data_IF_763161808441
#
_entry.id   IF_763161808441
#
_cell.length_a   1.000
_cell.length_b   1.000
_cell.length_c   1.000
_cell.angle_alpha   90.00
_cell.angle_beta   90.00
_cell.angle_gamma   90.00
#
_symmetry.space_group_name_H-M   'P 1'
#
loop_
_entity.id
_entity.type
_entity.pdbx_description
1 polymer ?
#
# COMPACT_ATOMS: atom_id res chain seq x y z
N UNK A 1 -2.70 -34.50 -19.43
CA UNK A 1 -3.63 -33.42 -20.44
C UNK A 1 -3.28 -32.11 -18.84
N UNK A 2 -2.48 -30.86 -19.41
CA UNK A 2 -2.06 -29.76 -18.40
C UNK A 2 -3.76 -28.89 -18.16
N UNK A 3 -3.75 -29.31 -17.03
CA UNK A 3 -4.78 -28.51 -16.28
C UNK A 3 -5.27 -27.24 -16.52
N UNK A 4 -6.33 -26.35 -17.11
CA UNK A 4 -6.34 -25.57 -18.04
C UNK A 4 -5.88 -24.58 -16.47
N UNK A 5 -6.60 -24.66 -15.52
CA UNK A 5 -6.59 -24.03 -13.65
C UNK A 5 -5.05 -24.02 -13.57
N UNK A 6 -4.23 -24.84 -13.72
CA UNK A 6 -2.92 -24.70 -13.54
C UNK A 6 -2.20 -23.55 -14.59
N UNK A 7 -2.78 -23.06 -15.10
CA UNK A 7 -1.85 -21.76 -16.21
C UNK A 7 -2.94 -20.37 -15.70
N UNK A 8 -3.97 -20.24 -15.40
CA UNK A 8 -4.78 -19.51 -14.70
C UNK A 8 -4.13 -18.86 -13.16
N UNK A 9 -3.97 -19.73 -12.30
CA UNK A 9 -3.44 -19.65 -11.15
C UNK A 9 -1.91 -18.96 -11.38
N UNK A 10 -1.09 -19.49 -12.26
CA UNK A 10 -0.20 -18.79 -12.36
C UNK A 10 0.52 -17.65 -12.52
N UNK A 11 -0.70 -16.99 -13.83
CA UNK A 11 -1.09 -15.66 -14.07
C UNK A 11 -1.59 -14.48 -13.35
N UNK A 12 -2.51 -15.06 -12.20
CA UNK A 12 -2.87 -14.70 -11.25
C UNK A 12 -2.01 -14.42 -10.08
N UNK A 13 -1.09 -14.96 -9.96
CA UNK A 13 -0.01 -14.57 -9.34
C UNK A 13 0.96 -13.81 -9.77
N UNK A 14 1.40 -14.06 -10.68
CA UNK A 14 2.11 -12.92 -11.46
C UNK A 14 1.42 -11.16 -11.41
N UNK A 15 -0.36 -11.51 -11.51
CA UNK A 15 -0.47 -10.22 -11.34
C UNK A 15 -1.12 -9.52 -9.98
N UNK A 16 -0.66 -10.74 -9.27
CA UNK A 16 -0.72 -9.65 -7.79
C UNK A 16 0.31 -9.04 -7.17
N UNK A 17 1.63 -9.98 -7.71
CA UNK A 17 3.01 -9.00 -7.51
C UNK A 17 3.05 -8.21 -8.43
N UNK A 18 2.69 -7.91 -9.74
CA UNK A 18 2.65 -6.68 -10.63
C UNK A 18 1.63 -5.73 -9.86
N UNK A 19 0.50 -6.01 -9.41
CA UNK A 19 -0.53 -4.95 -8.63
C UNK A 19 0.27 -4.63 -7.20
N UNK A 20 0.85 -5.23 -6.46
CA UNK A 20 1.50 -5.00 -5.21
C UNK A 20 2.72 -4.12 -5.89
N UNK A 21 3.19 -3.88 -6.35
CA UNK A 21 4.99 -2.97 -6.93
C UNK A 21 4.09 -1.98 -7.75
N UNK A 22 2.72 -1.77 -7.89
CA UNK A 22 2.23 -0.82 -9.03
C UNK A 22 1.08 0.02 -7.52
N UNK A 23 0.88 -1.10 -6.11
CA UNK A 23 0.47 -0.25 -5.35
C UNK A 23 -1.25 0.26 -5.95
N UNK A 24 -1.74 -1.07 -7.02
CA UNK A 24 -3.16 -0.74 -7.48
C UNK A 24 -3.82 -1.80 -6.22
N UNK A 25 -3.98 -1.44 -5.58
CA UNK A 25 -4.48 -2.63 -4.01
C UNK A 25 -6.43 -2.69 -4.46
N UNK A 26 -6.50 -1.85 -5.61
CA UNK A 26 -8.01 -2.21 -5.94
C UNK A 26 -7.91 -3.19 -6.84
N UNK A 27 -7.01 -3.63 -8.00
CA UNK A 27 -7.02 -4.60 -8.74
C UNK A 27 -6.69 -5.56 -8.32
N UNK A 28 -5.37 -5.62 -7.16
CA UNK A 28 -5.23 -6.28 -6.15
C UNK A 28 -5.91 -7.75 -5.19
N UNK A 29 -7.26 -6.61 -4.90
CA UNK A 29 -8.02 -6.76 -4.29
C UNK A 29 -9.14 -8.15 -5.19
N UNK A 30 -9.55 -7.67 -6.62
CA UNK A 30 -9.75 -8.42 -6.88
C UNK A 30 -9.34 -9.70 -7.54
N UNK A 31 -7.97 -9.82 -8.05
CA UNK A 31 -7.38 -10.82 -8.04
C UNK A 31 -7.30 -11.99 -6.98
N UNK A 32 -7.05 -11.39 -5.95
CA UNK A 32 -7.54 -12.39 -4.67
C UNK A 32 -8.52 -13.37 -4.45
N UNK A 33 -9.82 -12.29 -4.83
CA UNK A 33 -10.74 -12.66 -4.82
C UNK A 33 -11.41 -13.56 -6.00
N UNK A 34 -10.20 -13.73 -7.30
CA UNK A 34 -10.33 -14.72 -8.34
C UNK A 34 -9.78 -16.04 -7.69
N UNK A 35 -8.56 -15.48 -6.94
CA UNK A 35 -7.52 -16.81 -6.58
C UNK A 35 -8.41 -17.48 -5.44
N UNK A 36 -9.19 -16.91 -4.77
CA UNK A 36 -9.61 -17.86 -3.43
C UNK A 36 -10.60 -18.90 -4.25
N UNK A 37 -10.92 -18.74 -5.18
CA UNK A 37 -11.90 -19.63 -6.11
C UNK A 37 -11.24 -20.84 -6.77
N UNK A 38 -10.11 -20.69 -7.22
CA UNK A 38 -9.36 -21.42 -7.91
C UNK A 38 -8.14 -22.29 -6.56
N UNK A 39 -7.95 -21.55 -5.49
CA UNK A 39 -7.16 -22.52 -4.27
C UNK A 39 -7.84 -23.96 -4.07
N UNK A 40 -8.91 -24.31 -3.72
CA UNK A 40 -9.59 -25.93 -3.64
C UNK A 40 -9.12 -26.62 -4.60
N UNK A 41 -8.36 -26.32 -6.12
CA UNK A 41 -8.23 -27.08 -7.27
C UNK A 41 -6.93 -27.55 -6.98
N UNK A 42 -6.01 -26.75 -6.42
CA UNK A 42 -4.58 -26.98 -6.31
C UNK A 42 -4.12 -27.86 -5.71
N UNK A 43 -3.18 -28.25 -5.62
CA UNK A 43 -2.08 -29.59 -5.04
C UNK A 43 -1.69 -28.70 -3.80
N UNK A 44 -1.43 -29.68 -3.14
CA UNK A 44 -0.71 -29.36 -1.40
C UNK A 44 0.62 -28.72 -1.66
N UNK A 45 1.44 -28.84 -2.65
CA UNK A 45 2.51 -27.97 -2.92
C UNK A 45 2.72 -26.93 -3.84
N UNK A 46 1.69 -26.91 -4.46
CA UNK A 46 1.25 -25.44 -4.90
C UNK A 46 0.63 -24.27 -3.92
N UNK A 47 -0.02 -24.82 -3.03
CA UNK A 47 -0.38 -24.16 -1.91
C UNK A 47 0.18 -23.72 -1.35
N UNK A 48 1.05 -24.39 -0.41
CA UNK A 48 2.34 -23.97 0.38
C UNK A 48 3.43 -22.84 -0.70
N UNK A 49 3.51 -23.53 -1.85
CA UNK A 49 4.39 -22.53 -2.44
C UNK A 49 3.71 -20.64 -2.53
N UNK A 50 2.47 -20.71 -2.72
CA UNK A 50 1.20 -19.78 -3.01
C UNK A 50 1.52 -19.05 -1.33
N UNK A 51 1.21 -20.06 -0.15
CA UNK A 51 1.57 -19.21 0.84
C UNK A 51 2.60 -18.58 1.45
N UNK A 52 3.54 -19.72 0.94
CA UNK A 52 4.90 -18.97 1.39
C UNK A 52 5.37 -17.35 0.29
N UNK A 53 4.90 -16.93 -0.52
CA UNK A 53 5.11 -15.67 -1.34
C UNK A 53 3.61 -14.62 -0.45
N UNK A 54 2.73 -15.50 -0.26
CA UNK A 54 1.83 -14.44 0.66
C UNK A 54 2.81 -13.84 1.46
N UNK A 55 3.59 -14.67 2.53
CA UNK A 55 3.95 -14.06 3.39
C UNK A 55 4.82 -13.00 3.12
N UNK A 56 5.79 -12.91 1.97
CA UNK A 56 7.00 -12.02 1.45
C UNK A 56 5.83 -10.82 1.43
N UNK A 57 4.40 -11.30 0.28
CA UNK A 57 3.96 -9.88 0.19
C UNK A 57 3.12 -8.98 0.77
N UNK A 58 2.55 -10.34 2.44
CA UNK A 58 2.22 -9.39 3.20
C UNK A 58 3.62 -8.22 4.12
N UNK A 59 4.67 -8.78 3.97
CA UNK A 59 5.91 -8.16 4.78
C UNK A 59 5.66 -6.47 3.42
N UNK A 60 5.59 -6.55 2.57
CA UNK A 60 6.35 -5.46 1.74
C UNK A 60 4.69 -4.70 1.96
N UNK A 61 3.50 -5.10 2.12
CA UNK A 61 2.90 -4.27 2.34
C UNK A 61 2.54 -3.80 3.50
N UNK A 62 2.92 -4.23 4.61
CA UNK A 62 3.31 -3.81 6.07
C UNK A 62 3.87 -2.67 5.87
N UNK A 63 5.23 -3.21 5.12
CA UNK A 63 6.45 -1.99 4.99
C UNK A 63 6.00 -0.69 4.21
N UNK A 64 5.39 -0.88 3.16
CA UNK A 64 4.35 0.08 2.33
C UNK A 64 3.36 0.71 3.54
N UNK A 65 2.60 0.08 4.10
CA UNK A 65 1.98 0.74 5.06
C UNK A 65 2.57 1.56 6.30
N UNK A 66 3.63 1.63 6.57
CA UNK A 66 4.73 1.98 7.44
C UNK A 66 5.16 3.56 6.79
N UNK A 67 5.17 3.47 5.87
CA UNK A 67 5.85 4.29 4.99
C UNK A 67 4.77 5.62 4.89
N UNK A 68 3.31 5.23 4.26
CA UNK A 68 2.51 5.99 4.61
C UNK A 68 1.92 6.61 5.73
N UNK A 69 1.88 5.95 7.09
CA UNK A 69 1.97 6.41 8.17
C UNK A 69 3.10 7.40 8.68
N UNK A 70 3.96 7.48 8.08
CA UNK A 70 5.51 8.12 8.25
C UNK A 70 5.22 9.73 7.70
N UNK A 71 4.83 9.48 6.33
CA UNK A 71 4.21 10.22 5.40
C UNK A 71 3.48 11.20 6.33
N UNK A 72 2.04 10.46 6.73
CA UNK A 72 0.72 11.34 7.14
C UNK A 72 1.29 11.95 7.96
N UNK A 73 2.25 11.44 9.10
CA UNK A 73 2.50 11.99 10.39
C UNK A 73 3.42 14.07 10.13
N UNK A 74 4.28 13.29 9.21
CA UNK A 74 5.44 14.58 8.27
C UNK A 74 4.46 15.38 7.93
N UNK A 75 3.41 15.19 7.28
CA UNK A 75 2.29 16.21 6.49
C UNK A 75 1.79 16.97 7.57
N UNK A 76 1.05 16.76 8.85
CA UNK A 76 0.56 16.79 9.71
C UNK A 76 1.43 17.93 10.70
N UNK A 77 2.17 17.29 10.59
CA UNK A 77 3.87 18.45 11.40
C UNK A 77 4.23 19.66 10.47
N UNK A 78 4.31 19.73 9.01
CA UNK A 78 4.36 20.42 8.27
C UNK A 78 3.59 21.50 8.05
N UNK A 79 1.85 21.21 8.26
CA UNK A 79 0.73 21.67 8.11
C UNK A 79 0.55 22.57 10.02
N UNK A 80 1.20 22.53 10.43
CA UNK A 80 1.15 22.86 12.01
C UNK A 80 2.35 24.04 11.75
N UNK A 81 3.18 23.66 11.25
CA UNK A 81 4.73 25.02 11.17
C UNK A 81 3.95 25.61 10.75
N UNK A 82 3.64 25.97 9.24
CA UNK A 82 3.13 26.48 8.42
C UNK A 82 1.86 27.24 8.91
N UNK A 83 1.03 26.92 9.71
CA UNK A 83 0.07 27.75 10.43
C UNK A 83 0.52 28.41 11.17
N UNK A 84 1.88 27.67 12.14
CA UNK A 84 2.15 28.83 13.07
C UNK A 84 3.26 29.56 12.23
N UNK A 85 3.81 30.18 11.28
CA UNK A 85 3.90 31.32 10.80
C UNK A 85 3.38 32.01 10.33
N UNK A 86 2.34 31.40 9.35
CA UNK A 86 1.49 32.50 9.24
C UNK A 86 0.24 33.53 10.15
N UNK A 87 0.49 32.66 11.64
CA UNK A 87 -0.42 33.29 12.83
C UNK A 87 0.53 34.68 13.47
N UNK A 88 1.91 34.01 13.42
CA UNK A 88 3.36 34.94 13.53
C UNK A 88 3.20 36.57 12.46
N UNK A 89 3.31 36.36 11.47
CA UNK A 89 3.30 37.62 10.14
C UNK A 89 2.08 38.48 10.61
N UNK A 90 0.84 37.68 10.95
CA UNK A 90 -0.45 38.37 10.95
C UNK A 90 -0.50 38.96 12.59
N UNK A 91 0.51 38.46 13.60
CA UNK A 91 0.79 39.52 14.75
C UNK A 91 1.66 40.60 15.19
N UNK A 92 2.64 40.32 13.63
CA UNK A 92 3.84 41.29 13.37
C UNK A 92 3.76 42.91 12.55
N UNK A 93 2.68 43.79 13.13
CA UNK A 93 2.70 44.78 12.30
C UNK A 93 2.23 46.18 12.83
N UNK A 94 2.92 45.76 14.28
CA UNK A 94 2.31 47.11 14.99
C UNK A 94 4.35 47.54 15.59
N UNK A 95 4.82 48.45 14.62
CA UNK A 95 5.83 49.36 15.14
C UNK A 95 5.23 50.36 14.79
N UNK A 96 5.21 50.72 16.73
CA UNK A 96 4.86 51.85 17.34
C UNK A 96 5.44 52.80 17.05
N UNK A 97 5.95 53.31 16.23
CA UNK A 97 6.73 54.86 15.59
C UNK A 97 6.25 55.90 16.22
N UNK A 98 6.45 56.19 17.74
CA UNK A 98 6.00 57.55 18.49
C UNK A 98 7.99 57.77 18.32
N UNK A 99 8.53 58.61 18.34
CA UNK A 99 8.22 59.94 18.69
C UNK A 99 9.07 60.41 19.53
#
# INVERSE_FOLDING_TARGET
MANSGEKDILNIEAQIDEAIEKEDYEKLNQLLDEREKLLSKLSSEELIEIYKRDEERKKKLEQKLNEFKEMALKTIEGEKMMRSYLTVEDKGSSIDRKG
#
